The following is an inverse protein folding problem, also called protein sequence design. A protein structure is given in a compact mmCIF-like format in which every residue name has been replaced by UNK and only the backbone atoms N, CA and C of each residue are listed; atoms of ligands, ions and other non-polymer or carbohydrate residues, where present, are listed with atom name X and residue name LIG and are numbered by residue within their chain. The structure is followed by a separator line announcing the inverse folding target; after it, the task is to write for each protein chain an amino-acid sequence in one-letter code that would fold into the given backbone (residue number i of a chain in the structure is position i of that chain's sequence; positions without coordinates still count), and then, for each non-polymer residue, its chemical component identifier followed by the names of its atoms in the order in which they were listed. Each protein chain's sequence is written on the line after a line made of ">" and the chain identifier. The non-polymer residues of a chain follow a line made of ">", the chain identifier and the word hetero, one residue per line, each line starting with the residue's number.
data_IF_771764943641
#
_entry.id   IF_771764943641
#
_cell.length_a   1.000
_cell.length_b   1.000
_cell.length_c   1.000
_cell.angle_alpha   90.00
_cell.angle_beta   90.00
_cell.angle_gamma   90.00
#
_symmetry.space_group_name_H-M   'P 1'
#
loop_
_entity.id
_entity.type
_entity.pdbx_description
1 polymer ?
#
# COMPACT_ATOMS: atom_id res chain seq x y z
N UNK A 1 11.33 -4.29 10.56
CA UNK A 1 9.89 -4.96 10.38
C UNK A 1 9.41 -4.44 9.28
N UNK A 2 8.68 -5.09 8.64
CA UNK A 2 7.52 -3.86 6.85
C UNK A 2 6.47 -3.56 7.62
N UNK A 3 5.97 -2.46 6.79
CA UNK A 3 4.93 -2.43 6.80
C UNK A 3 4.14 -2.09 5.64
N UNK A 4 2.84 -1.97 5.36
CA UNK A 4 1.89 -1.47 4.18
C UNK A 4 1.61 -0.83 4.37
N UNK A 5 1.76 0.37 3.82
CA UNK A 5 0.98 2.15 3.91
C UNK A 5 -0.29 2.08 2.50
N UNK A 6 -1.08 2.03 3.31
CA UNK A 6 -2.69 2.27 2.00
C UNK A 6 -2.75 3.85 2.07
N UNK A 7 -2.20 4.89 0.50
CA UNK A 7 -3.22 6.01 0.96
C UNK A 7 -4.48 5.83 0.43
N UNK A 8 -5.59 5.78 0.96
CA UNK A 8 -6.92 5.95 0.52
C UNK A 8 -7.82 6.84 0.77
N UNK A 9 -8.59 7.17 -0.28
CA UNK A 9 -9.74 8.12 -0.87
C UNK A 9 -11.02 7.99 -0.48
N UNK A 10 -11.92 8.89 -0.34
CA UNK A 10 -13.22 8.76 -0.76
C UNK A 10 -14.03 8.40 -2.01
N UNK A 11 -14.55 7.95 -2.27
CA UNK A 11 -15.02 7.38 -3.60
C UNK A 11 -15.19 8.80 -4.48
N UNK A 12 -15.66 9.67 -4.41
CA UNK A 12 -15.72 10.85 -4.72
C UNK A 12 -14.54 11.90 -5.29
N UNK A 13 -13.40 11.34 -4.29
CA UNK A 13 -11.91 11.68 -5.38
C UNK A 13 -11.20 10.68 -6.41
N UNK A 14 -12.46 9.54 -6.95
CA UNK A 14 -11.70 8.77 -8.03
C UNK A 14 -11.97 9.76 -9.30
N UNK A 15 -13.02 10.34 -9.51
CA UNK A 15 -13.66 10.87 -10.86
C UNK A 15 -12.42 12.37 -10.94
N UNK A 16 -11.47 11.53 -11.94
CA UNK A 16 -10.45 11.91 -12.85
C UNK A 16 -10.78 13.45 -12.74
N UNK A 17 -9.88 14.42 -11.38
CA UNK A 17 -9.49 15.32 -11.18
C UNK A 17 -8.22 16.05 -12.33
N UNK A 18 -8.77 16.71 -12.89
CA UNK A 18 -7.93 17.70 -13.98
C UNK A 18 -6.85 18.52 -12.58
N UNK A 19 -5.42 18.46 -12.85
CA UNK A 19 -4.72 18.86 -12.03
C UNK A 19 -4.99 20.35 -11.75
N UNK A 20 -4.49 20.28 -10.58
CA UNK A 20 -4.48 22.49 -10.17
C UNK A 20 -3.78 22.47 -9.67
N UNK A 21 -3.19 23.32 -9.49
CA UNK A 21 -1.62 24.25 -9.15
C UNK A 21 -1.68 23.67 -7.45
N UNK A 22 -2.23 23.31 -6.88
CA UNK A 22 -2.17 23.29 -5.58
C UNK A 22 -1.70 21.59 -6.06
N UNK A 23 -2.64 20.56 -6.67
CA UNK A 23 -2.61 18.99 -6.50
C UNK A 23 -1.26 19.10 -7.15
N UNK A 24 -0.42 19.50 -8.02
CA UNK A 24 0.91 19.42 -8.73
C UNK A 24 2.00 19.89 -7.67
N UNK A 25 1.67 20.87 -7.31
CA UNK A 25 2.74 21.30 -5.65
C UNK A 25 2.78 19.95 -4.62
N UNK A 26 1.45 19.62 -4.23
CA UNK A 26 1.33 17.99 -3.75
C UNK A 26 2.23 17.13 -3.98
N UNK A 27 1.80 16.91 -5.32
CA UNK A 27 1.97 15.55 -5.84
C UNK A 27 4.09 16.12 -5.75
N UNK A 28 4.56 16.93 -6.48
CA UNK A 28 5.96 17.20 -5.81
C UNK A 28 6.50 17.33 -4.41
N UNK A 29 5.81 17.10 -3.69
CA UNK A 29 6.12 17.43 -1.77
C UNK A 29 6.07 16.10 -1.95
N UNK A 30 5.46 14.96 -2.43
CA UNK A 30 5.44 13.38 -2.24
C UNK A 30 6.14 12.88 -3.27
N UNK A 31 6.96 13.35 -3.83
CA UNK A 31 8.36 13.03 -4.75
C UNK A 31 9.21 13.03 -3.43
N UNK A 32 9.21 14.44 -2.92
CA UNK A 32 10.47 14.91 -2.39
C UNK A 32 10.53 13.83 -1.13
N UNK A 33 8.92 13.68 -0.27
CA UNK A 33 8.75 12.95 1.01
C UNK A 33 9.12 11.28 0.79
N UNK A 34 9.24 10.89 -0.39
CA UNK A 34 9.63 9.49 -0.96
C UNK A 34 10.82 9.72 -1.29
N UNK A 35 11.92 10.43 -1.75
CA UNK A 35 13.14 10.68 -1.91
C UNK A 35 13.70 10.10 0.01
N UNK A 36 13.39 11.12 0.63
CA UNK A 36 13.52 10.74 1.88
C UNK A 36 13.19 9.95 2.70
N UNK A 37 12.70 9.31 2.58
CA UNK A 37 12.68 8.04 2.93
C UNK A 37 13.36 6.94 2.00
N UNK A 38 13.64 7.09 1.01
CA UNK A 38 14.62 6.32 0.34
C UNK A 38 16.33 6.22 0.80
N UNK A 39 16.42 7.53 1.23
CA UNK A 39 17.81 8.45 1.90
C UNK A 39 17.67 7.40 2.90
N UNK A 40 16.75 7.78 3.86
CA UNK A 40 16.82 7.15 5.28
C UNK A 40 17.06 5.27 5.43
N UNK A 41 16.48 4.36 3.99
CA UNK A 41 16.55 2.96 3.79
C UNK A 41 15.62 2.83 4.39
N UNK A 42 14.44 3.67 4.38
CA UNK A 42 12.83 2.82 4.96
C UNK A 42 12.16 2.26 3.35
N UNK A 43 12.05 3.15 2.23
CA UNK A 43 11.24 2.74 1.28
C UNK A 43 11.77 1.60 0.39
N UNK A 44 10.95 0.86 0.35
CA UNK A 44 10.99 -0.50 -0.58
C UNK A 44 10.54 -0.41 -1.81
N UNK A 45 9.22 0.08 -1.50
CA UNK A 45 8.65 -0.15 -3.35
C UNK A 45 7.45 0.95 -2.89
N UNK A 46 6.53 1.93 -3.66
CA UNK A 46 5.54 2.68 -3.51
C UNK A 46 5.13 3.16 -4.97
N UNK A 47 4.01 2.90 -5.94
CA UNK A 47 2.92 3.28 -6.39
C UNK A 47 1.95 3.81 -6.46
N UNK A 48 1.40 5.17 -7.17
CA UNK A 48 -0.02 5.06 -7.55
C UNK A 48 -1.38 4.43 -8.21
N UNK A 49 -2.03 4.45 -7.50
CA UNK A 49 -3.11 3.05 -8.60
C UNK A 49 -3.70 4.07 -8.93
N UNK A 50 -4.21 3.56 -10.43
CA UNK A 50 -5.88 4.28 -11.81
C UNK A 50 -6.65 4.41 -10.56
N UNK A 51 -7.49 5.02 -10.84
CA UNK A 51 -9.18 4.77 -10.43
C UNK A 51 -10.01 3.23 -10.57
N UNK A 52 -10.52 3.13 -9.77
CA UNK A 52 -11.14 1.67 -9.15
C UNK A 52 -11.92 1.81 -10.76
N UNK A 53 -12.79 2.80 -11.38
CA UNK A 53 -13.41 2.09 -12.80
C UNK A 53 -12.86 1.54 -13.79
N UNK A 54 -10.85 2.02 -13.93
CA UNK A 54 -10.32 0.61 -14.84
C UNK A 54 -9.32 -0.27 -14.20
N UNK A 55 -10.26 -0.72 -13.07
CA UNK A 55 -10.07 -1.84 -12.26
C UNK A 55 -10.49 -2.75 -12.59
N UNK A 56 -10.54 -4.19 -12.30
CA UNK A 56 -11.54 -5.87 -12.97
C UNK A 56 -11.45 -5.68 -11.24
N UNK A 57 -12.10 -6.90 -10.89
CA UNK A 57 -12.16 -7.89 -9.39
C UNK A 57 -12.71 -9.03 -9.93
N UNK A 58 -11.95 -9.98 -9.79
CA UNK A 58 -12.40 -11.64 -9.47
C UNK A 58 -13.17 -11.73 -7.82
N UNK A 59 -13.73 -12.79 -8.46
CA UNK A 59 -15.00 -12.85 -7.22
C UNK A 59 -15.26 -14.42 -7.72
N UNK A 60 -14.34 -15.25 -6.07
CA UNK A 60 -14.35 -16.61 -5.85
C UNK A 60 -15.32 -17.19 -5.00
N UNK A 61 -16.19 -18.22 -5.75
CA UNK A 61 -17.35 -18.79 -5.07
C UNK A 61 -17.18 -20.15 -5.15
N UNK A 62 -16.65 -21.46 -4.42
CA UNK A 62 -16.45 -22.69 -4.54
C UNK A 62 -15.25 -22.12 -5.46
N UNK A 63 -15.45 -23.35 -6.46
CA UNK A 63 -14.55 -23.64 -8.18
C UNK A 63 -14.72 -22.50 -8.90
N UNK A 64 -15.84 -21.27 -8.76
CA UNK A 64 -16.24 -20.67 -9.83
C UNK A 64 -15.58 -18.96 -9.83
N UNK A 65 -15.54 -18.71 -10.86
CA UNK A 65 -14.06 -17.47 -10.65
C UNK A 65 -15.53 -16.33 -12.09
N UNK A 66 -15.78 -15.39 -11.61
CA UNK A 66 -16.26 -14.41 -12.19
C UNK A 66 -15.76 -12.79 -12.15
N UNK A 67 -15.53 -12.24 -13.34
CA UNK A 67 -14.95 -10.75 -13.27
C UNK A 67 -15.43 -10.12 -13.68
N UNK A 68 -15.35 -9.05 -12.79
CA UNK A 68 -16.19 -7.83 -11.75
C UNK A 68 -16.12 -6.44 -12.65
N UNK A 69 -16.38 -5.25 -13.57
CA UNK A 69 -15.55 -4.35 -14.04
C UNK A 69 -15.51 -3.19 -12.97
N UNK A 70 -14.63 -2.48 -12.46
CA UNK A 70 -14.87 -1.10 -11.59
C UNK A 70 -16.15 -0.20 -12.08
N UNK A 71 -16.88 0.74 -11.56
CA UNK A 71 -15.79 0.97 -10.39
C UNK A 71 -15.87 -0.05 -8.97
N UNK A 72 -15.39 0.00 -8.12
CA UNK A 72 -15.37 -1.09 -6.68
C UNK A 72 -16.31 0.20 -5.79
N UNK A 73 -17.74 -1.15 -5.33
CA UNK A 73 -18.48 -0.40 -4.44
C UNK A 73 -17.82 -0.26 -3.35
N UNK A 74 -17.04 0.62 -2.40
CA UNK A 74 -16.43 0.52 -1.36
C UNK A 74 -16.32 2.02 -0.60
N UNK A 75 -16.39 2.26 0.78
CA UNK A 75 -16.59 3.59 1.48
C UNK A 75 -15.44 4.24 1.30
N UNK A 76 -14.57 3.75 1.09
CA UNK A 76 -12.84 4.12 1.14
C UNK A 76 -12.08 3.29 -0.05
N UNK A 77 -11.40 3.87 -0.83
CA UNK A 77 -10.73 3.38 -2.20
C UNK A 77 -9.00 3.44 -1.96
N UNK A 78 -8.38 2.51 -2.72
CA UNK A 78 -6.92 2.65 -2.63
C UNK A 78 -6.27 3.53 -3.57
N UNK A 79 -6.08 4.22 -3.31
CA UNK A 79 -5.66 5.80 -4.52
C UNK A 79 -4.08 5.05 -4.72
N UNK A 80 -3.32 4.41 -3.59
CA UNK A 80 -1.74 4.00 -3.87
C UNK A 80 -1.40 3.28 -2.89
N UNK A 81 0.17 2.97 -2.86
CA UNK A 81 0.75 1.83 -1.50
C UNK A 81 1.94 2.14 -1.60
N UNK A 82 2.73 2.28 0.12
CA UNK A 82 4.24 2.09 -0.12
C UNK A 82 4.19 0.90 0.94
N UNK A 83 4.97 0.04 0.96
CA UNK A 83 6.17 -0.88 1.91
C UNK A 83 7.38 0.04 1.95
N UNK A 84 7.37 0.31 3.55
CA UNK A 84 8.49 0.68 4.55
C UNK A 84 9.36 -0.22 5.28
N UNK A 85 10.35 0.05 5.34
CA UNK A 85 10.95 -1.34 6.27
C UNK A 85 11.52 0.05 7.36
N UNK A 86 10.66 -0.44 8.77
CA UNK A 86 11.07 0.46 9.60
C UNK A 86 11.39 -0.47 11.08
N UNK A 87 12.06 0.45 12.28
CA UNK A 87 12.38 -0.44 13.09
C UNK A 87 11.41 -1.00 13.92
N UNK A 88 10.02 0.18 13.83
CA UNK A 88 9.37 -0.59 14.94
C UNK A 88 7.88 0.67 14.28
N UNK A 89 6.41 0.14 14.82
CA UNK A 89 5.76 0.82 14.42
C UNK A 89 5.40 2.51 14.74
N UNK A 90 5.81 3.01 15.96
CA UNK A 90 5.90 4.14 16.30
C UNK A 90 6.87 5.19 15.16
N UNK A 91 7.99 4.71 14.23
CA UNK A 91 8.95 4.86 13.56
C UNK A 91 7.67 5.06 12.39
N UNK A 92 7.03 4.29 12.10
CA UNK A 92 6.17 4.33 10.46
C UNK A 92 5.27 5.40 10.95
N UNK A 93 4.33 5.39 11.85
CA UNK A 93 3.61 6.67 12.74
C UNK A 93 4.10 8.13 12.36
N UNK A 94 5.33 8.30 12.58
CA UNK A 94 6.43 9.21 12.72
C UNK A 94 6.63 9.56 11.49
N UNK A 95 6.77 8.84 10.68
CA UNK A 95 6.93 9.09 9.24
C UNK A 95 5.59 9.29 8.06
N UNK A 96 4.72 8.51 8.52
CA UNK A 96 3.54 8.97 8.12
C UNK A 96 2.73 10.40 8.61
N UNK A 97 3.12 11.12 9.77
CA UNK A 97 2.29 12.08 9.79
C UNK A 97 3.02 12.89 9.16
N UNK A 98 4.26 13.04 8.39
CA UNK A 98 5.12 13.53 7.37
C UNK A 98 4.86 14.07 6.14
N UNK A 99 3.62 12.88 5.70
CA UNK A 99 3.60 12.22 4.20
C UNK A 99 2.37 13.65 3.91
N UNK A 100 2.90 13.76 2.45
CA UNK A 100 1.80 15.57 1.90
C UNK A 100 0.56 14.40 1.69
N UNK A 101 -0.85 15.48 1.70
CA UNK A 101 -1.90 15.04 1.50
C UNK A 101 -1.97 15.57 -0.14
N UNK A 102 -1.94 14.73 -0.91
CA UNK A 102 -2.01 15.22 -2.32
C UNK A 102 -3.49 15.19 -3.39
N UNK A 103 -5.00 14.45 -2.17
CA UNK A 103 -6.02 14.69 -2.74
C UNK A 103 -6.98 15.60 -2.07
N UNK A 104 -7.66 16.12 -2.39
CA UNK A 104 -8.70 17.61 -1.85
C UNK A 104 -9.70 16.41 -0.89
N UNK A 105 -9.84 17.40 0.23
CA UNK A 105 -10.80 16.41 1.38
C UNK A 105 -10.28 15.75 2.14
N UNK A 106 -11.05 15.08 2.80
CA UNK A 106 -10.36 13.84 4.03
C UNK A 106 -9.17 12.40 3.39
N UNK A 107 -8.37 12.73 3.66
CA UNK A 107 -7.44 11.30 3.33
C UNK A 107 -6.95 10.50 4.15
N UNK A 108 -7.05 9.19 4.15
CA UNK A 108 -6.98 8.26 5.18
C UNK A 108 -5.35 8.04 4.82
N UNK A 109 -4.47 7.09 5.86
CA UNK A 109 -3.42 7.01 5.89
C UNK A 109 -3.37 5.72 6.74
N UNK A 110 -3.70 3.72 5.98
CA UNK A 110 -3.89 3.31 7.04
C UNK A 110 -2.63 1.88 6.68
N UNK A 111 -1.89 2.14 8.41
CA UNK A 111 -0.47 1.54 8.20
C UNK A 111 -0.67 0.12 8.86
N UNK A 112 -0.27 -0.95 8.49
CA UNK A 112 -0.04 -2.57 8.64
C UNK A 112 0.83 -3.30 8.48
N UNK A 113 1.37 -4.24 9.90
CA UNK A 113 2.29 -4.82 9.44
C UNK A 113 2.68 -5.70 8.73
N UNK A 114 3.82 -6.70 7.70
CA UNK A 114 3.49 -8.05 7.40
C UNK A 114 3.44 -8.84 8.42
N UNK A 115 2.83 -9.92 7.84
CA UNK A 115 3.42 -11.33 9.08
C UNK A 115 4.92 -11.70 8.47
N UNK A 116 5.44 -11.51 9.79
CA UNK A 116 6.90 -12.54 9.81
C UNK A 116 6.58 -13.72 10.05
N UNK A 117 8.06 -14.82 9.60
CA UNK A 117 8.34 -16.16 9.61
C UNK A 117 7.05 -16.32 11.26
N UNK A 118 7.66 -15.58 12.26
CA UNK A 118 7.16 -15.62 13.97
C UNK A 118 5.96 -15.66 13.47
N UNK A 119 4.89 -15.02 13.11
CA UNK A 119 3.65 -14.92 13.28
C UNK A 119 2.85 -15.92 12.38
N UNK A 120 3.11 -16.69 11.96
CA UNK A 120 2.71 -17.93 11.07
C UNK A 120 2.95 -19.60 11.85
N UNK A 121 3.44 -19.56 12.58
CA UNK A 121 3.42 -20.63 13.40
C UNK A 121 1.98 -21.21 13.86
N UNK A 122 1.91 -22.93 13.04
CA UNK A 122 0.80 -23.42 13.19
C UNK A 122 0.60 -23.66 11.60
N UNK A 123 0.73 -22.17 10.92
CA UNK A 123 -0.05 -22.27 9.32
C UNK A 123 1.14 -23.42 8.51
N UNK A 124 2.34 -23.06 9.04
CA UNK A 124 3.50 -23.84 8.20
C UNK A 124 4.14 -24.65 8.89
N UNK A 125 4.71 -25.56 8.28
CA UNK A 125 5.71 -27.21 9.23
C UNK A 125 6.94 -25.87 9.86
N UNK A 126 7.83 -26.66 10.52
CA UNK A 126 8.74 -25.60 11.06
C UNK A 126 10.06 -25.85 9.65
N UNK A 127 10.38 -26.52 9.23
CA UNK A 127 10.75 -27.03 7.94
C UNK A 127 10.68 -25.92 6.79
N UNK A 128 8.95 -25.55 6.53
CA UNK A 128 8.81 -24.29 5.51
C UNK A 128 9.00 -23.15 6.20
N UNK A 129 9.26 -23.16 7.43
CA UNK A 129 9.77 -21.72 7.99
C UNK A 129 11.02 -21.85 8.15
N UNK A 130 11.84 -22.86 8.31
CA UNK A 130 12.86 -22.34 8.21
C UNK A 130 14.22 -22.45 6.42
N UNK A 131 13.02 -22.66 5.60
CA UNK A 131 13.47 -22.83 4.30
C UNK A 131 13.17 -21.18 3.49
N UNK A 132 14.44 -20.44 3.52
CA UNK A 132 14.73 -18.80 2.79
C UNK A 132 13.92 -19.37 1.59
N UNK A 133 12.96 -18.26 1.18
CA UNK A 133 12.30 -18.46 -0.31
C UNK A 133 13.15 -17.90 -1.08
N UNK A 134 13.64 -18.64 -1.98
CA UNK A 134 14.62 -18.00 -2.65
C UNK A 134 14.24 -16.89 -4.24
N UNK A 135 15.11 -16.27 -4.78
CA UNK A 135 14.74 -15.09 -5.63
C UNK A 135 13.92 -14.26 -5.66
N UNK A 136 13.50 -13.53 -6.27
CA UNK A 136 12.39 -12.24 -6.38
C UNK A 136 11.12 -13.02 -5.06
N UNK A 137 10.65 -13.90 -4.75
CA UNK A 137 9.93 -14.16 -3.64
C UNK A 137 10.30 -14.15 -2.06
N UNK A 138 12.08 -14.27 -1.97
CA UNK A 138 12.41 -13.79 -1.13
C UNK A 138 12.33 -12.61 0.15
N UNK A 139 12.08 -11.68 -1.58
CA UNK A 139 12.82 -10.17 -1.07
C UNK A 139 10.64 -9.19 -0.57
N UNK A 140 9.75 -10.47 -0.89
CA UNK A 140 8.53 -9.66 -0.32
C UNK A 140 7.94 -10.09 1.11
N UNK A 141 8.53 -11.19 1.48
CA UNK A 141 8.15 -11.89 2.92
C UNK A 141 7.75 -13.09 2.31
N UNK A 142 7.40 -13.49 3.63
CA UNK A 142 6.39 -15.14 4.34
C UNK A 142 5.36 -15.38 3.97
N UNK A 143 4.29 -14.58 3.18
CA UNK A 143 3.16 -14.58 2.77
C UNK A 143 3.21 -14.65 1.24
#
# INVERSE_FOLDING_TARGET
>A
MRVMVFAKVSGDSEQGLAPTPEMIAAFAAMDRFTEELAEAGIFVAAAGLKPSAEGKRIISEGEERSVVDGPFPADGLIAGFSIWEVRDMDEAVAWARRCPNVMPGRSEMEIRPFFEVADLEGFVTPEEAATPRDGVRGTLGVA
#
